data_IF_248499527326
#
_entry.id   IF_248499527326
#
_cell.length_a   1.000
_cell.length_b   1.000
_cell.length_c   1.000
_cell.angle_alpha   90.00
_cell.angle_beta   90.00
_cell.angle_gamma   90.00
#
_symmetry.space_group_name_H-M   'P 1'
#
loop_
_entity.id
_entity.type
_entity.pdbx_description
1 polymer ?
#
# COMPACT_ATOMS: atom_id res chain seq x y z
N UNK A 1 75.42 -7.60 -22.50
CA UNK A 1 75.26 -8.12 -24.20
C UNK A 1 73.74 -7.34 -23.93
N UNK A 2 73.34 -6.54 -24.23
CA UNK A 2 72.41 -5.99 -25.17
C UNK A 2 70.69 -6.45 -24.91
N UNK A 3 70.11 -5.71 -23.38
CA UNK A 3 68.47 -6.15 -24.13
C UNK A 3 67.95 -4.85 -24.89
N UNK A 4 67.62 -5.04 -25.19
CA UNK A 4 66.27 -4.06 -26.20
C UNK A 4 65.08 -3.60 -25.03
N UNK A 5 64.97 -2.08 -25.07
CA UNK A 5 63.53 -2.15 -24.60
C UNK A 5 62.53 -1.70 -25.67
N UNK A 6 60.95 -2.50 -25.18
CA UNK A 6 60.14 -1.97 -26.21
C UNK A 6 59.53 -0.76 -25.81
N UNK A 7 59.23 0.17 -27.04
CA UNK A 7 58.86 1.52 -26.42
C UNK A 7 56.92 1.70 -26.11
N UNK A 8 57.02 2.08 -25.00
CA UNK A 8 55.70 2.63 -24.66
C UNK A 8 55.13 3.62 -25.63
N UNK A 9 53.41 2.86 -26.25
CA UNK A 9 52.36 3.40 -26.84
C UNK A 9 51.83 4.25 -25.90
N UNK A 10 51.83 5.68 -25.91
CA UNK A 10 50.86 6.59 -24.98
C UNK A 10 49.50 6.73 -25.90
N UNK A 11 48.76 5.95 -25.04
CA UNK A 11 47.36 6.27 -26.05
C UNK A 11 46.56 7.51 -25.07
N UNK A 12 46.51 8.27 -25.91
CA UNK A 12 45.38 10.04 -25.81
C UNK A 12 43.87 9.57 -25.52
N UNK A 13 43.78 9.09 -24.74
CA UNK A 13 42.08 8.90 -24.47
C UNK A 13 41.65 10.73 -24.67
N UNK A 14 40.67 10.74 -25.61
CA UNK A 14 40.03 12.09 -25.86
C UNK A 14 38.69 11.80 -25.15
N UNK A 15 39.08 12.89 -23.76
CA UNK A 15 37.58 12.79 -23.14
C UNK A 15 36.67 13.96 -24.19
N UNK A 16 35.68 12.78 -24.56
CA UNK A 16 34.61 13.85 -24.93
C UNK A 16 33.44 14.30 -23.87
N UNK A 17 33.57 15.35 -23.47
CA UNK A 17 32.09 15.87 -22.68
C UNK A 17 31.18 15.57 -23.02
N UNK A 18 30.48 14.34 -22.26
CA UNK A 18 29.07 14.59 -22.70
C UNK A 18 28.31 15.53 -22.19
N UNK A 19 27.69 16.06 -23.28
CA UNK A 19 27.21 17.37 -22.93
C UNK A 19 25.41 16.46 -22.82
N UNK A 20 25.50 16.46 -21.23
CA UNK A 20 23.86 16.30 -20.68
C UNK A 20 22.89 17.06 -21.14
N UNK A 21 22.14 17.13 -22.20
CA UNK A 21 21.46 18.00 -22.21
C UNK A 21 20.71 18.43 -21.35
N UNK A 22 20.31 19.28 -20.36
CA UNK A 22 19.52 19.64 -19.14
C UNK A 22 17.86 19.74 -19.87
N UNK A 23 17.40 18.34 -19.74
CA UNK A 23 15.89 18.38 -20.10
C UNK A 23 15.55 19.07 -19.36
N UNK A 24 14.63 20.40 -20.07
CA UNK A 24 13.83 21.54 -19.47
C UNK A 24 12.83 20.44 -18.12
N UNK A 25 12.67 20.78 -17.08
CA UNK A 25 11.99 20.47 -15.79
C UNK A 25 10.35 19.61 -16.95
N UNK A 26 10.13 18.68 -17.96
CA UNK A 26 8.59 18.10 -17.99
C UNK A 26 8.12 18.45 -16.91
N UNK A 27 7.14 18.77 -17.12
CA UNK A 27 6.17 18.59 -16.10
C UNK A 27 5.64 17.04 -15.75
N UNK A 28 5.39 16.82 -14.17
CA UNK A 28 5.45 15.04 -14.04
C UNK A 28 3.78 14.80 -14.31
N UNK A 29 4.38 13.87 -15.16
CA UNK A 29 2.69 12.88 -15.29
C UNK A 29 2.53 12.39 -14.23
N UNK A 30 1.26 11.94 -14.15
CA UNK A 30 0.60 10.73 -13.25
C UNK A 30 1.22 9.18 -13.04
N UNK A 31 1.96 8.92 -14.77
CA UNK A 31 2.87 7.27 -14.58
C UNK A 31 3.85 7.35 -14.29
N UNK A 32 4.73 8.62 -14.36
CA UNK A 32 6.28 8.73 -13.66
C UNK A 32 5.68 9.00 -12.42
N UNK A 33 4.67 10.07 -11.86
CA UNK A 33 4.42 9.49 -10.43
C UNK A 33 4.76 8.37 -10.06
N UNK A 34 3.60 7.75 -10.33
CA UNK A 34 3.45 6.20 -9.81
C UNK A 34 4.69 5.08 -9.57
N UNK A 35 5.47 5.50 -11.22
CA UNK A 35 6.71 5.00 -11.08
C UNK A 35 7.58 5.05 -10.19
N UNK A 36 7.77 6.44 -9.72
CA UNK A 36 8.94 6.63 -8.66
C UNK A 36 8.55 6.63 -7.62
N UNK A 37 7.16 6.42 -7.18
CA UNK A 37 6.49 5.93 -5.61
C UNK A 37 7.17 4.21 -5.54
N UNK A 38 6.47 3.68 -7.09
CA UNK A 38 6.76 2.33 -6.86
C UNK A 38 8.17 1.77 -6.15
N UNK A 39 8.75 3.00 -6.91
CA UNK A 39 10.52 2.45 -6.85
C UNK A 39 10.92 2.88 -5.02
N UNK A 40 9.82 3.47 -4.31
CA UNK A 40 10.24 4.04 -3.01
C UNK A 40 9.10 3.20 -2.02
N UNK A 41 8.70 2.21 -2.76
CA UNK A 41 7.61 1.58 -1.68
C UNK A 41 8.02 1.07 -0.55
N UNK A 42 8.14 1.42 0.73
CA UNK A 42 8.77 0.68 2.15
C UNK A 42 7.90 -0.51 2.30
N UNK A 43 6.51 -0.08 2.14
CA UNK A 43 5.31 -0.91 2.06
C UNK A 43 5.51 -1.64 1.61
N UNK A 44 5.54 -2.40 0.45
CA UNK A 44 5.91 -3.14 -0.97
C UNK A 44 7.29 -4.19 -0.53
N UNK A 45 8.33 -3.17 -0.19
CA UNK A 45 9.30 -3.98 0.45
C UNK A 45 9.08 -4.75 1.61
N UNK A 46 8.60 -4.31 2.35
CA UNK A 46 8.39 -5.03 4.00
C UNK A 46 7.45 -6.66 3.39
N UNK A 47 6.48 -6.49 2.60
CA UNK A 47 5.70 -7.26 2.50
C UNK A 47 6.33 -8.74 1.38
N UNK A 48 7.09 -7.92 0.37
CA UNK A 48 8.04 -8.74 -0.27
C UNK A 48 9.21 -9.48 0.77
N UNK A 49 9.12 -8.89 1.94
CA UNK A 49 10.17 -9.61 3.34
C UNK A 49 9.39 -10.73 3.81
N UNK A 50 8.25 -10.26 3.89
CA UNK A 50 7.07 -11.33 4.27
C UNK A 50 6.74 -12.44 3.34
N UNK A 51 6.57 -12.38 2.14
CA UNK A 51 6.62 -13.78 1.38
C UNK A 51 7.99 -14.55 1.56
N UNK A 52 9.33 -13.69 1.67
CA UNK A 52 10.58 -14.53 1.56
C UNK A 52 10.60 -15.15 3.04
N UNK A 53 10.11 -14.43 4.28
CA UNK A 53 9.75 -15.47 5.27
C UNK A 53 9.05 -16.53 5.13
N UNK A 54 7.98 -16.75 4.72
CA UNK A 54 6.88 -17.11 4.55
C UNK A 54 7.49 -18.32 3.49
N UNK A 55 8.10 -18.11 2.40
CA UNK A 55 9.22 -19.20 1.54
C UNK A 55 9.97 -20.46 2.41
N UNK A 56 10.78 -19.76 3.06
CA UNK A 56 12.03 -19.81 3.89
C UNK A 56 11.48 -21.15 5.47
N UNK A 57 10.10 -20.71 5.25
CA UNK A 57 9.15 -21.59 6.38
C UNK A 57 8.55 -22.70 5.47
N UNK A 58 7.87 -22.30 4.41
CA UNK A 58 7.36 -23.60 3.62
C UNK A 58 8.38 -24.53 3.12
N UNK A 59 10.17 -24.31 3.11
CA UNK A 59 10.83 -25.23 3.25
C UNK A 59 11.33 -26.36 4.07
N UNK A 60 10.93 -25.37 5.39
CA UNK A 60 11.04 -26.56 6.22
C UNK A 60 10.10 -27.22 6.57
N UNK A 61 8.71 -27.20 6.29
CA UNK A 61 7.48 -27.25 6.68
C UNK A 61 7.29 -29.05 6.59
N UNK A 62 7.58 -29.47 5.43
CA UNK A 62 7.69 -30.85 5.10
C UNK A 62 8.74 -31.70 6.04
N UNK A 63 9.83 -31.00 6.48
CA UNK A 63 11.23 -31.77 7.31
C UNK A 63 10.62 -32.62 8.14
N UNK A 64 11.01 -33.43 8.13
CA UNK A 64 10.95 -34.17 9.49
C UNK A 64 11.49 -33.55 10.87
N UNK A 65 11.39 -33.60 12.03
CA UNK A 65 12.07 -33.21 13.39
C UNK A 65 13.55 -33.50 13.19
N UNK A 66 14.40 -32.85 14.04
CA UNK A 66 15.57 -33.42 14.35
C UNK A 66 15.84 -34.24 14.80
N UNK A 67 16.59 -35.15 14.98
CA UNK A 67 17.20 -36.35 15.83
C UNK A 67 17.45 -36.18 16.65
N UNK A 68 17.27 -36.53 17.79
CA UNK A 68 17.37 -36.13 19.70
C UNK A 68 18.69 -37.40 19.76
N UNK A 69 19.56 -36.56 20.29
CA UNK A 69 20.86 -37.31 21.06
C UNK A 69 20.50 -37.09 22.55
N UNK A 70 20.66 -38.61 23.29
CA UNK A 70 19.93 -39.05 24.64
C UNK A 70 21.52 -39.43 25.38
N UNK A 71 22.16 -38.51 26.36
CA UNK A 71 23.47 -39.04 27.13
C UNK A 71 22.67 -39.37 28.14
N UNK A 72 23.27 -40.00 28.93
CA UNK A 72 22.77 -40.16 30.52
C UNK A 72 23.62 -41.76 31.42
N UNK A 73 22.86 -41.99 32.38
CA UNK A 73 23.76 -42.58 33.00
C UNK A 73 22.20 -43.13 33.89
N UNK A 74 21.85 -44.75 33.74
CA UNK A 74 20.45 -45.11 34.24
C UNK A 74 20.85 -45.99 34.90
N UNK A 75 19.66 -46.07 35.86
CA UNK A 75 19.62 -47.66 36.82
C UNK A 75 20.87 -46.86 37.86
N UNK A 76 20.83 -45.58 38.33
CA UNK A 76 22.25 -45.18 39.31
C UNK A 76 21.51 -45.40 40.70
N UNK A 77 22.30 -45.99 41.66
CA UNK A 77 22.01 -46.67 42.50
C UNK A 77 21.50 -45.17 43.45
N UNK A 78 20.92 -45.08 44.48
CA UNK A 78 20.74 -43.81 45.12
C UNK A 78 20.79 -43.96 46.26
N UNK A 79 20.58 -45.36 46.74
CA UNK A 79 20.87 -45.90 48.18
C UNK A 79 21.31 -46.82 48.29
N UNK A 80 22.00 -47.57 49.95
CA UNK A 80 22.98 -48.27 49.62
C UNK A 80 23.93 -48.39 49.77
N UNK A 81 25.23 -49.45 49.60
CA UNK A 81 26.78 -49.36 49.55
C UNK A 81 27.48 -48.88 48.32
N UNK A 82 26.47 -49.01 47.12
CA UNK A 82 26.88 -48.33 45.61
C UNK A 82 26.39 -47.25 45.05
N UNK A 83 25.71 -46.20 46.39
CA UNK A 83 24.97 -45.58 45.97
C UNK A 83 26.04 -44.35 45.39
N UNK A 84 25.41 -43.98 44.33
CA UNK A 84 26.17 -43.09 43.97
C UNK A 84 27.19 -43.62 42.43
N UNK A 85 27.97 -44.41 42.73
CA UNK A 85 28.53 -45.23 42.00
C UNK A 85 28.16 -45.54 40.66
N UNK A 86 28.97 -45.25 39.57
CA UNK A 86 28.53 -45.74 38.39
C UNK A 86 29.11 -46.96 37.41
N UNK A 87 29.60 -47.88 38.43
CA UNK A 87 30.33 -48.85 38.19
C UNK A 87 30.66 -49.84 38.59
N UNK A 88 30.03 -50.27 40.27
CA UNK A 88 29.74 -51.17 40.80
C UNK A 88 28.76 -52.14 40.58
N UNK A 89 27.31 -51.59 40.48
CA UNK A 89 26.01 -52.10 40.38
C UNK A 89 25.79 -52.57 38.70
N UNK A 90 25.80 -53.95 38.96
CA UNK A 90 25.42 -54.83 37.59
C UNK A 90 24.38 -54.38 36.91
N UNK A 91 23.21 -53.17 37.31
CA UNK A 91 22.53 -52.72 36.28
C UNK A 91 22.73 -51.37 35.84
N UNK A 92 23.65 -50.77 36.72
CA UNK A 92 24.46 -49.49 35.91
C UNK A 92 24.79 -49.08 35.11
N UNK A 93 24.00 -48.26 33.58
CA UNK A 93 25.12 -48.35 32.83
C UNK A 93 24.90 -46.66 32.05
N UNK A 94 25.87 -46.58 31.52
CA UNK A 94 26.14 -45.16 30.38
C UNK A 94 25.65 -45.43 29.28
N UNK A 95 25.10 -44.70 29.06
CA UNK A 95 23.78 -44.54 28.15
C UNK A 95 24.01 -43.59 27.11
N UNK A 96 24.34 -43.84 25.79
CA UNK A 96 24.51 -43.05 24.65
C UNK A 96 23.18 -43.49 23.66
N UNK A 97 22.19 -42.56 22.96
CA UNK A 97 21.33 -43.18 22.26
C UNK A 97 21.19 -41.69 21.29
N UNK A 98 20.04 -42.90 20.25
CA UNK A 98 19.22 -41.38 19.77
C UNK A 98 17.90 -41.46 19.38
N UNK A 99 17.26 -40.63 19.41
CA UNK A 99 15.59 -40.91 19.02
C UNK A 99 15.07 -40.06 17.27
N UNK A 100 14.43 -40.41 17.12
CA UNK A 100 13.69 -39.99 15.44
C UNK A 100 11.99 -40.18 16.14
N UNK A 101 11.32 -39.17 15.83
CA UNK A 101 10.04 -38.77 15.21
C UNK A 101 9.91 -38.74 13.52
N UNK A 102 8.76 -40.04 12.98
CA UNK A 102 8.69 -40.07 12.28
C UNK A 102 7.33 -39.80 12.39
N UNK A 103 6.83 -38.65 11.04
CA UNK A 103 5.46 -38.13 10.30
C UNK A 103 5.77 -39.17 9.10
N UNK A 104 4.14 -39.19 8.98
CA UNK A 104 3.91 -39.79 7.68
C UNK A 104 3.97 -39.12 6.65
N UNK A 105 3.88 -39.54 5.15
CA UNK A 105 3.90 -38.73 4.32
C UNK A 105 2.80 -37.61 3.89
N UNK A 106 1.50 -38.38 4.29
CA UNK A 106 0.07 -37.40 4.38
C UNK A 106 0.17 -36.70 5.13
N UNK A 107 0.88 -36.09 6.77
CA UNK A 107 1.16 -35.13 7.41
C UNK A 107 2.07 -34.38 6.76
N UNK A 108 3.24 -34.51 6.25
CA UNK A 108 4.15 -33.81 5.32
C UNK A 108 3.41 -32.74 4.26
N UNK A 109 2.52 -33.78 3.29
CA UNK A 109 2.02 -32.94 2.46
C UNK A 109 1.12 -32.18 2.68
N UNK A 110 0.46 -32.15 3.67
CA UNK A 110 -0.71 -31.30 4.49
C UNK A 110 0.15 -30.11 5.06
N UNK A 111 1.06 -30.43 5.74
CA UNK A 111 2.04 -29.19 6.16
C UNK A 111 2.54 -28.14 5.19
N UNK A 112 3.36 -29.04 4.23
CA UNK A 112 3.32 -28.33 2.85
C UNK A 112 2.37 -27.41 2.14
N UNK A 113 1.29 -28.12 2.28
CA UNK A 113 0.38 -27.56 1.06
C UNK A 113 -0.46 -26.12 2.11
N UNK A 114 -0.32 -26.16 3.88
CA UNK A 114 -0.56 -25.11 4.47
C UNK A 114 0.14 -24.46 4.65
N UNK A 115 2.06 -24.71 4.52
CA UNK A 115 2.71 -23.41 4.33
C UNK A 115 2.83 -23.16 3.09
N UNK A 116 2.52 -23.78 1.92
CA UNK A 116 2.48 -23.04 0.74
C UNK A 116 1.21 -21.55 0.42
N UNK A 117 0.13 -22.10 1.22
CA UNK A 117 -1.12 -21.28 1.19
C UNK A 117 -0.82 -20.07 2.02
N UNK A 118 0.35 -20.03 3.29
CA UNK A 118 0.98 -18.86 3.82
C UNK A 118 1.60 -18.40 2.60
N UNK A 119 2.25 -18.51 2.27
CA UNK A 119 2.94 -17.87 0.69
C UNK A 119 2.51 -17.37 -0.08
N UNK A 120 1.63 -18.03 -0.54
CA UNK A 120 0.16 -17.19 -1.23
C UNK A 120 -0.39 -15.85 -0.68
N UNK A 121 -0.98 -16.24 0.75
CA UNK A 121 -1.02 -15.26 1.22
C UNK A 121 -0.24 -13.94 1.36
N UNK A 122 0.78 -14.04 1.65
CA UNK A 122 1.72 -13.35 1.71
C UNK A 122 2.48 -12.58 0.16
N UNK A 123 2.24 -13.22 -1.05
CA UNK A 123 1.93 -12.78 -2.27
C UNK A 123 0.98 -11.67 -2.63
N UNK A 124 -0.48 -11.95 -1.99
CA UNK A 124 -1.48 -10.85 -2.28
C UNK A 124 -1.40 -9.72 -1.22
N UNK A 125 -0.48 -9.88 0.43
CA UNK A 125 -0.71 -8.79 0.50
C UNK A 125 0.66 -7.80 -0.09
N UNK A 126 1.81 -8.19 -1.02
CA UNK A 126 2.57 -7.65 -2.13
C UNK A 126 1.57 -6.66 -3.32
N UNK A 127 0.67 -7.65 -3.36
CA UNK A 127 -0.05 -6.91 -4.10
C UNK A 127 -1.38 -5.62 -4.22
N UNK A 128 -1.44 -6.01 -2.56
CA UNK A 128 -2.53 -4.95 -1.47
C UNK A 128 -1.30 -3.46 -1.22
N UNK A 129 -0.40 -4.08 -0.84
CA UNK A 129 0.64 -2.81 -0.08
C UNK A 129 0.92 -1.80 -2.08
N UNK A 130 1.22 -3.09 -3.16
CA UNK A 130 1.09 -2.10 -4.51
C UNK A 130 0.45 -1.16 -4.93
N UNK A 131 -0.99 -1.54 -4.53
CA UNK A 131 -2.35 -1.27 -5.16
C UNK A 131 -2.47 -0.09 -3.67
N UNK A 132 -2.28 0.01 -2.82
CA UNK A 132 -2.24 1.26 -2.13
C UNK A 132 -1.21 1.85 -2.25
N UNK A 133 -0.02 2.03 -2.60
CA UNK A 133 0.98 2.95 -2.72
C UNK A 133 0.44 3.34 -4.38
N UNK A 134 -0.11 2.86 -5.19
CA UNK A 134 -0.28 3.35 -6.28
C UNK A 134 -1.69 4.21 -6.08
N UNK A 135 -2.82 4.14 -5.16
CA UNK A 135 -4.00 4.33 -4.97
C UNK A 135 -3.83 6.08 -4.16
N UNK A 136 -2.90 5.75 -2.81
CA UNK A 136 -2.66 6.82 -2.71
C UNK A 136 -1.66 7.86 -3.07
N UNK A 137 -0.72 7.22 -3.72
CA UNK A 137 0.17 8.25 -5.22
C UNK A 137 -1.03 8.85 -5.70
N UNK A 138 -2.19 8.25 -6.79
CA UNK A 138 -2.79 9.01 -7.87
C UNK A 138 -3.46 10.22 -6.76
N UNK A 139 -4.03 9.98 -5.91
CA UNK A 139 -5.04 10.36 -4.84
C UNK A 139 -4.00 12.19 -4.67
N UNK A 140 -2.70 11.67 -3.81
CA UNK A 140 -2.05 12.85 -3.78
C UNK A 140 -1.77 13.53 -4.70
N UNK A 141 -1.65 13.00 -6.26
CA UNK A 141 -1.34 13.68 -7.50
C UNK A 141 -2.56 15.16 -8.12
N UNK A 142 -3.51 14.53 -7.60
CA UNK A 142 -4.81 14.83 -8.03
C UNK A 142 -5.24 15.75 -7.11
N UNK A 143 -4.56 15.62 -5.91
CA UNK A 143 -5.11 16.74 -4.90
C UNK A 143 -4.09 17.93 -5.10
N UNK A 144 -2.40 17.91 -5.25
CA UNK A 144 -1.52 18.50 -5.43
C UNK A 144 -2.00 19.52 -7.30
N UNK A 145 -2.31 18.71 -7.86
CA UNK A 145 -2.36 19.19 -9.41
C UNK A 145 -4.00 20.48 -9.06
N UNK A 146 -5.04 20.32 -8.62
CA UNK A 146 -6.18 21.18 -8.28
C UNK A 146 -5.69 22.05 -7.58
N UNK A 147 -4.87 21.88 -6.43
CA UNK A 147 -4.60 22.95 -5.12
C UNK A 147 -3.77 23.58 -6.17
N UNK A 148 -2.64 23.63 -7.06
CA UNK A 148 -2.12 24.56 -7.71
C UNK A 148 -3.10 25.45 -8.24
N UNK A 149 -3.82 24.63 -9.25
CA UNK A 149 -5.13 25.37 -10.58
C UNK A 149 -5.94 26.46 -9.34
N UNK A 150 -6.11 25.82 -8.19
CA UNK A 150 -7.32 26.91 -7.06
C UNK A 150 -5.73 27.78 -6.94
N UNK A 151 -4.64 27.67 -6.97
CA UNK A 151 -3.97 28.85 -6.23
C UNK A 151 -3.66 29.88 -7.24
N UNK A 152 -3.76 30.00 -8.69
CA UNK A 152 -3.83 30.49 -9.91
C UNK A 152 -5.05 31.09 -9.89
N UNK A 153 -6.14 30.53 -9.69
CA UNK A 153 -7.09 31.39 -9.59
C UNK A 153 -7.34 32.59 -8.83
N UNK A 154 -6.97 31.99 -7.84
CA UNK A 154 -6.85 33.27 -6.38
C UNK A 154 -6.19 34.27 -6.33
N UNK A 155 -4.52 33.89 -7.14
CA UNK A 155 -3.48 35.08 -7.70
C UNK A 155 -4.22 36.07 -9.07
N UNK A 156 -5.08 35.74 -9.44
CA UNK A 156 -5.63 36.13 -10.60
C UNK A 156 -6.72 36.92 -10.16
N UNK A 157 -7.45 36.87 -9.04
CA UNK A 157 -7.82 37.68 -8.70
C UNK A 157 -7.59 38.61 -7.48
N UNK A 158 -6.51 38.49 -6.91
CA UNK A 158 -6.00 38.99 -6.25
C UNK A 158 -5.20 40.40 -7.01
N UNK A 159 -4.76 39.67 -8.00
CA UNK A 159 -3.73 40.91 -9.08
C UNK A 159 -5.23 41.94 -9.82
N UNK A 160 -6.52 41.10 -9.61
CA UNK A 160 -7.25 42.26 -10.13
C UNK A 160 -8.11 42.84 -9.50
N UNK A 161 -7.92 42.51 -7.83
CA UNK A 161 -8.76 43.41 -6.97
C UNK A 161 -7.72 44.50 -6.71
N UNK A 162 -6.28 44.11 -6.92
CA UNK A 162 -4.98 45.41 -6.85
C UNK A 162 -5.03 46.67 -7.87
N UNK A 163 -5.46 46.02 -8.78
CA UNK A 163 -5.59 47.06 -10.36
C UNK A 163 -6.96 47.78 -10.37
N UNK A 164 -8.00 47.51 -9.55
CA UNK A 164 -9.38 47.60 -9.28
C UNK A 164 -9.11 48.75 -8.15
N UNK A 165 -8.32 48.74 -6.94
CA UNK A 165 -8.38 49.54 -6.13
C UNK A 165 -7.17 50.78 -6.83
N UNK A 166 -6.37 50.42 -7.42
CA UNK A 166 -5.10 51.86 -8.08
C UNK A 166 -6.20 52.62 -9.26
N UNK A 167 -6.81 51.94 -9.87
CA UNK A 167 -7.32 52.51 -10.34
C UNK A 167 -8.80 53.55 -10.28
N UNK A 168 -9.14 53.49 -8.70
CA UNK A 168 -9.87 53.65 -7.89
C UNK A 168 -9.70 54.92 -7.70
N UNK A 169 -7.98 54.95 -6.81
CA UNK A 169 -7.38 55.85 -6.38
C UNK A 169 -7.14 57.16 -7.31
N UNK A 170 -6.83 56.48 -8.77
CA UNK A 170 -6.46 57.35 -9.61
C UNK A 170 -8.20 58.22 -9.98
N UNK A 171 -9.19 57.77 -10.00
CA UNK A 171 -10.24 58.52 -10.56
C UNK A 171 -11.09 59.13 -9.32
N UNK A 172 -10.66 58.72 -8.09
CA UNK A 172 -10.43 59.69 -6.72
C UNK A 172 -9.53 61.30 -6.65
N UNK A 173 -8.95 60.95 -7.20
CA UNK A 173 -7.25 62.11 -7.27
C UNK A 173 -7.95 63.22 -8.47
N UNK A 174 -8.51 62.52 -9.53
CA UNK A 174 -9.62 63.22 -10.75
C UNK A 174 -10.59 63.76 -10.36
N UNK A 175 -11.45 63.32 -8.90
CA UNK A 175 -12.71 64.73 -8.68
C UNK A 175 -13.87 63.38 -9.31
N UNK A 176 -13.53 62.33 -10.26
CA UNK A 176 -14.36 60.96 -11.05
C UNK A 176 -14.66 59.94 -10.55
N UNK A 177 -14.02 59.82 -8.98
CA UNK A 177 -14.50 58.80 -8.26
C UNK A 177 -15.40 59.21 -6.67
N UNK A 178 -15.23 58.29 -5.97
CA UNK A 178 -15.82 58.35 -4.60
C UNK A 178 -14.64 57.88 -3.62
N UNK A 179 -14.61 58.32 -1.89
CA UNK A 179 -14.01 57.79 -0.86
C UNK A 179 -14.76 56.56 -0.46
N UNK A 180 -15.58 56.22 -0.76
CA UNK A 180 -16.53 55.21 -0.51
C UNK A 180 -15.89 53.76 -1.47
N UNK A 181 -15.87 53.96 -2.58
CA UNK A 181 -15.51 53.55 -3.56
C UNK A 181 -14.18 52.56 -2.99
N UNK A 182 -13.15 53.47 -3.14
CA UNK A 182 -11.50 53.41 -2.69
C UNK A 182 -11.71 52.74 -1.17
N UNK A 183 -13.09 52.59 -0.26
CA UNK A 183 -12.59 52.14 1.00
C UNK A 183 -13.51 50.84 0.83
N UNK A 184 -14.64 50.81 -0.31
CA UNK A 184 -15.07 49.32 -0.58
C UNK A 184 -14.10 47.96 -1.39
N UNK A 185 -13.03 48.99 -1.92
CA UNK A 185 -12.21 48.30 -2.90
C UNK A 185 -10.88 47.55 -1.74
N UNK A 186 -10.58 48.77 -1.22
CA UNK A 186 -9.37 48.55 -0.16
C UNK A 186 -9.94 47.06 0.89
N UNK A 187 -11.17 47.03 1.00
CA UNK A 187 -11.34 46.27 2.03
C UNK A 187 -11.55 44.84 1.24
N UNK A 188 -11.57 44.83 -0.04
CA UNK A 188 -12.27 44.02 -1.02
C UNK A 188 -10.73 42.99 -1.42
N UNK A 189 -9.68 43.96 -1.55
CA UNK A 189 -8.22 43.82 -2.09
C UNK A 189 -7.72 42.97 -0.72
N UNK A 190 -8.17 43.33 0.76
CA UNK A 190 -7.45 42.40 1.96
C UNK A 190 -8.19 41.41 2.35
N UNK A 191 -9.13 41.01 1.89
CA UNK A 191 -10.36 39.44 1.94
C UNK A 191 -9.25 39.02 0.51
N UNK A 192 -9.18 39.20 -0.49
CA UNK A 192 -8.59 38.49 -1.72
C UNK A 192 -7.11 38.02 -1.17
N UNK A 193 -6.54 38.90 -1.03
CA UNK A 193 -5.06 38.75 -0.19
C UNK A 193 -4.81 37.66 0.66
N UNK A 194 -5.78 37.70 1.66
CA UNK A 194 -6.50 36.55 2.80
C UNK A 194 -6.77 35.42 2.38
N UNK A 195 -7.75 35.43 0.68
CA UNK A 195 -7.94 33.89 0.19
C UNK A 195 -6.88 33.33 -0.25
N UNK A 196 -6.15 34.57 -1.06
CA UNK A 196 -4.57 33.53 -1.74
C UNK A 196 -3.90 33.16 -0.45
N UNK A 197 -3.54 33.37 0.60
CA UNK A 197 -2.99 33.72 1.34
C UNK A 197 -3.10 31.82 2.47
N UNK A 198 -4.37 31.52 2.89
CA UNK A 198 -5.00 30.45 2.56
C UNK A 198 -4.84 29.16 1.40
N UNK A 199 -5.21 29.67 0.42
CA UNK A 199 -5.10 28.55 -0.49
C UNK A 199 -3.84 28.45 -1.00
N UNK A 200 -2.81 29.25 -0.50
CA UNK A 200 -0.97 28.83 -1.13
C UNK A 200 -0.91 27.73 0.55
N UNK A 201 -1.59 27.83 1.52
CA UNK A 201 -0.86 27.22 2.53
C UNK A 201 -1.59 25.64 2.02
N UNK A 202 -2.84 25.85 1.99
CA UNK A 202 -3.58 24.30 0.64
C UNK A 202 -2.59 23.98 0.41
N UNK A 203 -2.27 24.92 -1.06
CA UNK A 203 -1.69 23.93 -1.92
C UNK A 203 -0.01 23.37 -1.60
N UNK A 204 0.56 24.34 -0.22
CA UNK A 204 1.57 23.51 0.12
C UNK A 204 1.61 22.45 0.85
N UNK A 205 0.11 22.09 1.78
CA UNK A 205 -0.12 20.68 2.25
C UNK A 205 -0.30 19.93 1.18
N UNK A 206 -0.93 20.15 0.08
CA UNK A 206 -0.58 19.21 -0.81
C UNK A 206 0.33 18.60 -1.73
N UNK A 207 1.09 19.71 -1.97
CA UNK A 207 2.58 19.32 -2.20
C UNK A 207 3.34 18.57 -1.31
N UNK A 208 3.69 18.68 0.05
CA UNK A 208 4.42 17.76 0.84
C UNK A 208 3.44 16.71 0.84
N UNK A 209 2.52 16.53 0.78
CA UNK A 209 1.47 15.01 0.86
C UNK A 209 1.72 14.39 -0.35
N UNK A 210 2.50 14.80 -1.85
CA UNK A 210 2.57 14.47 -2.63
C UNK A 210 4.03 14.15 -2.24
N UNK A 211 5.18 14.80 -1.72
CA UNK A 211 6.19 14.76 -2.05
C UNK A 211 6.61 13.42 -1.07
N UNK A 212 6.13 13.19 -0.03
CA UNK A 212 6.07 11.96 0.61
C UNK A 212 6.34 10.52 -0.47
N UNK A 213 5.34 10.57 -1.22
CA UNK A 213 5.16 9.79 -2.19
C UNK A 213 6.28 9.12 -3.47
N UNK A 214 6.72 10.54 -3.87
CA UNK A 214 7.25 10.46 -5.22
C UNK A 214 9.27 10.75 -4.74
N UNK A 215 9.15 11.52 -3.77
CA UNK A 215 10.41 11.75 -3.02
C UNK A 215 11.07 13.35 -3.40
N UNK A 216 10.37 13.52 -4.34
CA UNK A 216 11.04 14.62 -5.32
C UNK A 216 9.78 16.48 -4.84
N UNK A 217 10.08 17.62 -5.21
CA UNK A 217 9.02 18.88 -5.66
C UNK A 217 9.21 18.64 -6.74
N UNK A 218 7.72 18.48 -7.57
CA UNK A 218 7.86 18.48 -9.34
C UNK A 218 7.99 20.29 -9.51
N UNK A 219 8.15 20.83 -10.59
CA UNK A 219 8.14 22.39 -11.04
C UNK A 219 6.53 22.86 -11.56
N UNK A 220 6.44 21.78 -11.71
CA UNK A 220 5.17 21.48 -12.29
C UNK A 220 4.30 20.22 -12.33
N UNK A 221 2.78 19.63 -12.88
CA UNK A 221 2.08 18.65 -12.84
C UNK A 221 1.33 18.73 -14.34
N UNK A 222 1.21 17.74 -14.84
CA UNK A 222 0.36 17.29 -15.89
C UNK A 222 -0.92 17.58 -15.85
N UNK A 223 -2.05 17.80 -16.24
CA UNK A 223 -3.11 17.43 -16.04
C UNK A 223 -3.69 16.17 -15.80
N UNK A 224 -4.34 15.58 -14.88
CA UNK A 224 -4.44 14.18 -14.93
C UNK A 224 -5.44 13.58 -15.91
N UNK A 225 -4.91 12.20 -16.48
CA UNK A 225 -5.53 11.74 -17.79
C UNK A 225 -6.88 11.14 -17.88
N UNK A 226 -7.13 10.84 -18.62
CA UNK A 226 -8.81 10.22 -18.74
C UNK A 226 -8.49 8.96 -18.28
N UNK A 227 -9.20 8.64 -16.60
CA UNK A 227 -9.25 6.80 -16.44
C UNK A 227 -10.07 6.16 -17.25
N UNK A 228 -9.62 4.85 -17.28
CA UNK A 228 -10.33 3.94 -17.68
C UNK A 228 -11.36 2.86 -16.58
N UNK A 229 -12.61 3.34 -16.42
CA UNK A 229 -12.75 2.80 -15.03
C UNK A 229 -13.27 0.84 -15.43
N UNK A 230 -13.28 0.18 -14.46
CA UNK A 230 -13.18 -1.47 -14.30
C UNK A 230 -14.52 -1.17 -14.54
N UNK A 231 -15.05 -2.93 -14.88
CA UNK A 231 -16.63 -3.07 -14.56
C UNK A 231 -16.64 -3.22 -13.11
N UNK A 232 -18.02 -3.93 -12.40
CA UNK A 232 -18.15 -3.88 -11.28
C UNK A 232 -17.50 -5.69 -10.62
N UNK A 233 -17.92 -6.42 -11.86
CA UNK A 233 -17.29 -7.51 -12.01
C UNK A 233 -15.79 -7.74 -11.63
N UNK A 234 -14.84 -7.11 -12.12
CA UNK A 234 -13.60 -6.50 -12.56
C UNK A 234 -12.79 -6.08 -11.10
N UNK A 235 -13.41 -4.92 -10.11
CA UNK A 235 -13.74 -4.15 -9.34
C UNK A 235 -13.75 -5.24 -8.15
N UNK A 236 -14.61 -6.02 -8.11
CA UNK A 236 -15.03 -6.90 -7.22
C UNK A 236 -14.53 -8.06 -6.88
N UNK A 237 -13.34 -8.47 -7.85
CA UNK A 237 -12.80 -9.86 -7.76
C UNK A 237 -11.02 -9.69 -7.55
N UNK A 238 -11.08 -8.30 -7.81
CA UNK A 238 -9.32 -7.35 -7.83
C UNK A 238 -9.34 -6.64 -6.70
N UNK A 239 -10.32 -6.53 -5.30
CA UNK A 239 -11.12 -5.69 -4.67
C UNK A 239 -9.54 -5.94 -3.34
N UNK A 240 -8.78 -5.74 -2.59
CA UNK A 240 -7.57 -5.92 -1.78
C UNK A 240 -8.50 -7.08 -0.72
N UNK A 241 -9.13 -7.07 -0.22
CA UNK A 241 -10.18 -7.01 1.11
C UNK A 241 -10.24 -8.29 0.66
N UNK A 242 -11.36 -8.85 -0.46
CA UNK A 242 -11.67 -9.81 -1.23
C UNK A 242 -10.58 -10.74 -1.38
N UNK A 243 -9.69 -10.24 -2.33
CA UNK A 243 -8.29 -11.32 -2.52
C UNK A 243 -7.82 -11.43 -1.62
N UNK A 244 -7.32 -11.17 -0.07
CA UNK A 244 -6.84 -11.15 0.96
C UNK A 244 -7.97 -12.38 1.48
N UNK A 245 -8.57 -12.00 1.74
CA UNK A 245 -10.08 -13.21 2.62
C UNK A 245 -9.94 -14.43 2.04
N UNK A 246 -10.22 -14.83 0.60
CA UNK A 246 -9.97 -15.52 -0.37
C UNK A 246 -8.81 -16.30 0.09
N UNK A 247 -7.43 -15.91 0.67
CA UNK A 247 -6.41 -16.23 0.56
C UNK A 247 -6.14 -17.00 2.11
N UNK A 248 -6.99 -16.05 3.20
CA UNK A 248 -7.43 -16.55 4.53
C UNK A 248 -8.05 -18.07 4.52
N UNK A 249 -9.28 -17.93 3.76
CA UNK A 249 -10.24 -19.23 4.12
C UNK A 249 -9.38 -20.20 3.03
N UNK A 250 -8.39 -20.26 1.82
CA UNK A 250 -7.95 -21.08 1.52
C UNK A 250 -6.76 -21.64 2.55
N UNK A 251 -6.06 -21.03 2.91
CA UNK A 251 -5.17 -21.21 4.41
C UNK A 251 -5.68 -21.33 5.71
N UNK A 252 -6.93 -21.28 5.77
CA UNK A 252 -7.88 -21.89 7.28
C UNK A 252 -7.87 -23.25 6.84
N UNK A 253 -8.86 -23.71 5.51
CA UNK A 253 -8.88 -24.87 4.84
C UNK A 253 -8.18 -25.66 5.12
N UNK A 254 -6.62 -25.22 4.81
CA UNK A 254 -5.10 -25.79 4.80
C UNK A 254 -4.60 -26.61 6.29
N UNK A 255 -5.12 -25.93 7.13
CA UNK A 255 -4.66 -25.88 8.40
C UNK A 255 -5.90 -27.42 9.08
N UNK A 256 -7.20 -27.16 8.57
CA UNK A 256 -7.83 -28.25 9.19
C UNK A 256 -7.12 -29.59 8.48
N UNK A 257 -6.80 -29.35 7.09
CA UNK A 257 -6.43 -30.37 6.44
C UNK A 257 -5.36 -30.61 7.18
N UNK A 258 -4.21 -30.31 8.22
CA UNK A 258 -3.03 -30.64 8.52
C UNK A 258 -3.62 -31.06 9.94
N UNK A 259 -4.78 -30.50 10.74
CA UNK A 259 -5.30 -30.87 11.87
C UNK A 259 -5.82 -32.44 11.50
N UNK A 260 -6.60 -32.30 10.50
CA UNK A 260 -7.26 -33.93 10.61
C UNK A 260 -6.03 -35.03 10.22
N UNK A 261 -5.30 -34.67 9.55
CA UNK A 261 -4.09 -35.71 9.50
C UNK A 261 -3.51 -35.82 10.60
N UNK A 262 -3.46 -34.59 11.62
CA UNK A 262 -3.02 -35.33 13.07
C UNK A 262 -3.99 -36.07 13.67
N UNK A 263 -5.08 -36.51 13.39
CA UNK A 263 -6.12 -37.16 13.92
C UNK A 263 -4.90 -38.62 14.24
N UNK A 264 -3.84 -39.06 13.31
CA UNK A 264 -3.06 -40.40 13.63
C UNK A 264 -2.08 -40.04 14.56
N UNK A 265 -1.46 -40.90 15.13
CA UNK A 265 -0.48 -40.33 16.32
C UNK A 265 1.06 -40.27 15.57
N UNK A 266 1.94 -39.75 15.28
CA UNK A 266 3.26 -39.56 15.30
C UNK A 266 4.00 -40.62 16.29
N UNK A 267 4.75 -41.63 15.66
CA UNK A 267 5.19 -42.87 15.98
C UNK A 267 7.38 -42.12 16.17
N UNK A 268 7.43 -42.83 17.10
CA UNK A 268 8.97 -42.59 16.79
C UNK A 268 10.25 -43.85 17.25
N UNK A 269 11.17 -44.02 17.00
CA UNK A 269 12.06 -45.08 17.29
C UNK A 269 13.23 -44.60 18.13
N UNK A 270 13.59 -45.63 18.94
CA UNK A 270 14.83 -44.96 19.87
C UNK A 270 16.44 -46.42 19.38
N UNK A 271 17.21 -45.97 19.65
CA UNK A 271 18.49 -46.86 19.45
C UNK A 271 19.66 -46.20 20.47
N UNK A 272 19.83 -47.07 21.50
CA UNK A 272 21.01 -46.72 22.25
C UNK A 272 21.60 -47.74 22.71
N UNK A 273 22.83 -47.59 23.26
CA UNK A 273 24.12 -48.52 23.29
C UNK A 273 24.23 -47.37 24.98
N UNK A 274 24.59 -49.16 25.82
CA UNK A 274 24.41 -49.20 27.27
C UNK A 274 25.76 -49.71 27.43
N UNK A 275 26.67 -48.87 28.05
CA UNK A 275 28.38 -49.58 28.63
C UNK A 275 27.88 -49.65 30.43
N UNK A 276 28.52 -50.99 30.37
CA UNK A 276 28.07 -51.56 31.72
C UNK A 276 29.64 -52.14 32.35
N UNK A 277 30.54 -51.38 33.18
CA UNK A 277 31.68 -51.79 33.74
C UNK A 277 31.86 -52.97 34.21
N UNK A 278 32.00 -53.65 33.99
CA UNK A 278 32.55 -55.40 34.34
C UNK A 278 31.27 -56.65 33.82
N UNK A 279 30.74 -56.00 33.10
CA UNK A 279 29.72 -56.60 32.59
C UNK A 279 29.29 -56.16 30.82
N UNK A 280 28.76 -57.18 29.91
CA UNK A 280 28.70 -56.92 28.47
C UNK A 280 27.36 -55.57 28.11
N UNK A 281 27.86 -55.04 27.40
CA UNK A 281 27.27 -54.07 26.42
C UNK A 281 26.10 -54.45 26.24
N UNK A 282 25.10 -53.34 25.93
CA UNK A 282 23.85 -53.52 25.65
C UNK A 282 23.48 -52.50 24.35
N UNK A 283 22.57 -52.72 23.77
CA UNK A 283 22.03 -52.19 22.45
C UNK A 283 20.96 -52.81 22.74
N UNK A 284 19.79 -51.59 23.01
CA UNK A 284 18.45 -51.31 23.28
C UNK A 284 17.74 -50.71 21.91
N UNK A 285 16.81 -51.26 21.04
CA UNK A 285 15.98 -50.39 19.98
C UNK A 285 14.19 -50.57 20.46
N UNK A 286 14.19 -49.31 20.17
CA UNK A 286 12.64 -49.46 20.82
C UNK A 286 11.85 -48.72 19.79
N UNK A 287 10.43 -48.62 20.14
CA UNK A 287 9.39 -47.86 19.15
C UNK A 287 8.33 -47.31 20.24
N UNK A 288 8.15 -45.89 20.01
CA UNK A 288 7.32 -45.59 20.55
C UNK A 288 5.78 -45.43 20.10
N UNK A 289 5.06 -45.48 20.39
CA UNK A 289 3.44 -45.29 19.46
C UNK A 289 2.46 -44.66 20.54
N UNK A 290 2.41 -43.41 20.38
CA UNK A 290 0.90 -42.73 21.14
C UNK A 290 -0.23 -43.23 20.64
N UNK A 291 -1.10 -43.58 22.14
CA UNK A 291 -2.74 -44.50 21.42
C UNK A 291 -3.81 -43.44 21.54
N UNK A 292 -4.41 -43.59 20.62
CA UNK A 292 -5.47 -42.14 20.46
C UNK A 292 -6.79 -42.79 20.87
N UNK A 293 -6.78 -43.14 22.57
CA UNK A 293 -8.01 -43.85 23.37
C UNK A 293 -9.14 -42.82 23.20
N UNK A 294 -9.24 -41.80 23.16
CA UNK A 294 -10.68 -41.22 23.20
C UNK A 294 -10.90 -40.37 22.00
N UNK A 295 -10.72 -40.51 20.31
CA UNK A 295 -10.56 -39.80 19.08
C UNK A 295 -11.68 -38.98 19.17
N UNK A 296 -12.87 -39.22 19.74
CA UNK A 296 -14.37 -38.51 19.75
C UNK A 296 -14.15 -37.07 20.54
N UNK A 297 -13.19 -36.92 21.77
CA UNK A 297 -13.24 -36.26 22.68
C UNK A 297 -12.32 -35.55 22.61
N UNK A 298 -11.34 -35.60 21.25
CA UNK A 298 -9.95 -35.04 21.25
C UNK A 298 -9.69 -34.47 19.50
N UNK A 299 -9.06 -35.67 19.24
CA UNK A 299 -8.37 -35.49 17.52
C UNK A 299 -9.54 -34.48 16.48
N UNK A 300 -11.33 -35.13 17.15
CA UNK A 300 -12.16 -35.26 16.53
C UNK A 300 -12.90 -33.64 16.33
N UNK A 301 -12.77 -33.39 17.96
CA UNK A 301 -13.12 -32.15 18.51
C UNK A 301 -12.16 -30.82 17.66
N UNK A 302 -10.62 -30.90 17.45
CA UNK A 302 -9.68 -29.89 17.49
C UNK A 302 -9.98 -29.82 15.87
N UNK A 303 -10.28 -31.21 15.33
CA UNK A 303 -10.45 -30.74 13.47
C UNK A 303 -11.86 -30.34 13.26
N UNK A 304 -13.16 -30.32 14.32
CA UNK A 304 -14.34 -29.68 14.02
C UNK A 304 -14.11 -28.29 14.36
N UNK A 305 -13.18 -27.77 15.06
CA UNK A 305 -13.14 -26.35 15.60
C UNK A 305 -12.31 -25.68 14.47
N UNK A 306 -11.39 -26.58 13.49
CA UNK A 306 -10.65 -25.92 12.96
C UNK A 306 -11.64 -25.83 11.34
N UNK A 307 -12.38 -26.41 10.74
CA UNK A 307 -13.49 -26.31 10.02
C UNK A 307 -14.39 -24.84 10.56
N UNK A 308 -15.05 -24.80 11.67
CA UNK A 308 -15.69 -23.93 12.06
C UNK A 308 -14.65 -22.74 11.88
N UNK A 309 -13.50 -22.37 12.10
CA UNK A 309 -13.20 -21.20 11.65
C UNK A 309 -12.80 -20.81 10.48
N UNK A 310 -12.71 -22.15 9.18
CA UNK A 310 -12.77 -22.09 7.69
C UNK A 310 -14.09 -21.83 7.25
N UNK A 311 -15.37 -22.37 8.22
CA UNK A 311 -16.31 -21.69 7.97
C UNK A 311 -16.92 -19.70 8.17
N UNK A 312 -16.11 -19.70 9.49
CA UNK A 312 -16.00 -18.46 10.09
C UNK A 312 -15.30 -17.49 8.57
N UNK A 313 -14.24 -17.73 8.62
CA UNK A 313 -13.54 -17.22 6.75
C UNK A 313 -14.35 -17.15 5.48
N UNK A 314 -15.01 -17.87 5.52
CA UNK A 314 -15.53 -18.07 4.36
C UNK A 314 -16.78 -16.87 4.17
N UNK A 315 -18.09 -16.91 5.48
CA UNK A 315 -18.94 -15.72 5.85
C UNK A 315 -17.95 -14.62 5.84
N UNK A 316 -16.88 -14.30 6.20
CA UNK A 316 -16.05 -13.10 6.03
C UNK A 316 -15.87 -12.86 4.96
N UNK A 317 -15.43 -13.71 3.99
CA UNK A 317 -15.03 -13.37 2.61
C UNK A 317 -16.50 -12.82 1.84
N UNK A 318 -17.44 -13.87 1.88
CA UNK A 318 -19.32 -13.36 1.47
C UNK A 318 -19.70 -12.45 1.79
N UNK A 319 -19.28 -11.66 3.18
CA UNK A 319 -19.56 -10.52 3.32
C UNK A 319 -18.89 -9.03 3.10
N UNK A 320 -17.61 -9.42 2.94
CA UNK A 320 -16.36 -8.49 1.88
C UNK A 320 -16.73 -8.53 0.80
N UNK A 321 -16.97 -9.44 -0.06
CA UNK A 321 -17.74 -9.45 -1.68
C UNK A 321 -18.92 -8.40 -1.48
N UNK A 322 -19.70 -8.52 -0.58
CA UNK A 322 -20.75 -7.62 -0.82
C UNK A 322 -20.94 -6.13 -0.23
N UNK A 323 -19.40 -5.43 1.15
CA UNK A 323 -19.16 -4.59 0.85
C UNK A 323 -18.60 -3.94 -0.69
N UNK A 324 -17.53 -4.54 -0.93
CA UNK A 324 -16.91 -4.22 -2.12
C UNK A 324 -18.08 -3.75 -3.30
N UNK A 325 -18.80 -5.00 -3.25
CA UNK A 325 -20.21 -4.65 -4.27
C UNK A 325 -21.09 -2.94 -4.14
N UNK A 326 -21.09 -3.15 -2.90
CA UNK A 326 -21.73 -1.36 -2.59
C UNK A 326 -20.75 -0.90 -2.55
N UNK A 327 -19.50 -0.79 -2.19
CA UNK A 327 -18.85 0.73 -2.20
C UNK A 327 -18.17 1.09 -3.82
N UNK A 328 -18.27 -0.48 -5.11
CA UNK A 328 -17.94 -0.01 -6.47
C UNK A 328 -19.47 0.97 -7.21
N UNK A 329 -20.51 0.49 -6.24
CA UNK A 329 -21.65 1.26 -6.68
C UNK A 329 -22.07 2.64 -6.20
N UNK A 330 -21.96 2.65 -5.27
CA UNK A 330 -21.77 4.38 -4.45
C UNK A 330 -20.68 4.99 -5.52
N UNK A 331 -19.07 4.86 -5.62
CA UNK A 331 -18.65 5.03 -6.44
C UNK A 331 -18.90 5.53 -7.78
N UNK A 332 -19.30 4.67 -8.82
CA UNK A 332 -19.73 4.41 -9.77
C UNK A 332 -21.17 5.61 -9.95
N UNK A 333 -21.51 5.60 -9.36
CA UNK A 333 -22.90 6.40 -9.05
C UNK A 333 -22.40 7.91 -8.64
N UNK A 334 -21.41 8.32 -7.54
CA UNK A 334 -21.35 9.44 -6.99
C UNK A 334 -20.57 9.93 -8.66
N UNK A 335 -19.30 9.19 -9.32
CA UNK A 335 -18.69 9.49 -10.46
C UNK A 335 -19.99 9.99 -11.66
N UNK A 336 -20.86 9.27 -11.59
CA UNK A 336 -21.80 9.74 -13.03
C UNK A 336 -22.63 11.10 -12.32
N UNK A 337 -22.83 10.76 -10.91
CA UNK A 337 -23.58 12.30 -10.83
C UNK A 337 -22.78 13.67 -10.95
N UNK A 338 -21.35 13.49 -10.05
CA UNK A 338 -20.36 14.90 -10.36
C UNK A 338 -20.38 15.07 -11.47
N UNK A 339 -20.47 13.54 -12.63
CA UNK A 339 -19.91 14.38 -14.29
C UNK A 339 -21.85 15.31 -14.49
N UNK A 340 -22.55 14.78 -13.86
CA UNK A 340 -23.41 15.07 -15.08
C UNK A 340 -23.84 16.63 -13.86
N UNK A 341 -23.42 16.91 -12.86
CA UNK A 341 -23.40 18.26 -12.03
C UNK A 341 -22.07 19.30 -12.77
N UNK A 342 -20.74 18.69 -12.82
CA UNK A 342 -19.67 19.32 -13.95
C UNK A 342 -20.18 19.79 -15.21
N UNK A 343 -21.18 19.33 -16.08
CA UNK A 343 -21.25 19.82 -17.60
C UNK A 343 -22.59 20.78 -16.77
N UNK A 344 -23.49 20.40 -16.22
CA UNK A 344 -24.67 21.44 -16.16
C UNK A 344 -23.92 23.04 -15.46
N UNK A 345 -23.19 22.45 -14.04
CA UNK A 345 -22.40 23.84 -13.65
C UNK A 345 -21.52 24.76 -14.43
N UNK A 346 -21.08 24.05 -15.17
CA UNK A 346 -19.79 24.58 -16.82
C UNK A 346 -20.76 25.68 -17.69
N UNK A 347 -22.11 24.72 -17.88
CA UNK A 347 -22.61 25.15 -19.32
C UNK A 347 -23.50 26.38 -18.65
N UNK A 348 -24.12 26.46 -17.46
CA UNK A 348 -25.05 27.57 -16.96
C UNK A 348 -24.25 28.48 -16.07
N UNK A 349 -23.68 28.17 -14.78
CA UNK A 349 -23.24 29.02 -14.02
C UNK A 349 -21.84 29.58 -14.64
N UNK A 350 -20.97 29.08 -14.79
CA UNK A 350 -19.90 29.43 -15.20
C UNK A 350 -19.97 30.37 -16.49
N UNK A 351 -20.78 29.78 -17.30
CA UNK A 351 -21.15 30.69 -18.93
C UNK A 351 -21.78 32.20 -18.77
N UNK A 352 -22.80 31.91 -17.08
CA UNK A 352 -23.19 33.40 -17.08
C UNK A 352 -22.50 34.28 -16.42
N UNK A 353 -22.11 33.19 -15.10
CA UNK A 353 -20.91 34.16 -14.47
C UNK A 353 -19.39 35.24 -15.93
N UNK A 354 -19.48 34.54 -16.60
CA UNK A 354 -18.67 34.93 -17.40
C UNK A 354 -19.11 36.09 -18.23
N UNK A 355 -20.29 35.65 -18.51
CA UNK A 355 -21.05 36.53 -19.47
C UNK A 355 -21.69 38.14 -18.68
N UNK A 356 -21.57 37.83 -17.35
CA UNK A 356 -21.90 39.04 -16.31
C UNK A 356 -20.66 39.42 -16.30
N UNK A 357 -19.46 38.95 -16.09
CA UNK A 357 -18.00 40.26 -16.63
C UNK A 357 -17.98 40.52 -17.25
N UNK A 358 -18.40 40.24 -18.53
CA UNK A 358 -18.48 41.08 -20.07
C UNK A 358 -19.10 41.96 -19.75
N UNK A 359 -20.32 41.68 -19.87
CA UNK A 359 -21.30 43.03 -19.69
C UNK A 359 -20.50 43.97 -18.84
N UNK A 360 -20.23 43.66 -17.23
CA UNK A 360 -19.90 44.75 -16.43
C UNK A 360 -18.45 45.51 -16.95
N UNK A 361 -18.12 44.72 -17.51
CA UNK A 361 -16.66 45.56 -18.51
C UNK A 361 -16.89 46.76 -19.07
N UNK A 362 -17.56 46.38 -20.58
CA UNK A 362 -18.65 46.88 -21.11
C UNK A 362 -19.13 48.24 -20.58
N UNK A 363 -19.55 48.24 -19.60
CA UNK A 363 -20.43 48.75 -18.66
C UNK A 363 -19.35 50.09 -18.33
N UNK A 364 -18.32 49.60 -17.39
CA UNK A 364 -17.46 49.97 -17.23
C UNK A 364 -16.48 50.92 -17.97
N UNK A 365 -16.35 50.25 -19.05
CA UNK A 365 -15.54 51.40 -20.55
C UNK A 365 -16.36 52.07 -21.11
N UNK A 366 -17.94 51.94 -21.20
CA UNK A 366 -18.68 52.68 -21.57
C UNK A 366 -18.71 53.81 -20.69
N UNK A 367 -18.48 53.93 -19.35
CA UNK A 367 -18.41 54.68 -18.08
C UNK A 367 -20.35 54.81 -17.82
N UNK A 368 -21.15 53.40 -17.68
CA UNK A 368 -22.04 53.27 -17.34
C UNK A 368 -22.10 52.98 -15.58
N UNK A 369 -20.74 52.04 -16.06
CA UNK A 369 -20.60 51.12 -14.78
C UNK A 369 -19.81 51.53 -13.81
N UNK A 370 -19.89 50.90 -12.11
CA UNK A 370 -18.53 51.23 -11.41
C UNK A 370 -17.23 50.35 -11.36
N UNK A 371 -16.27 50.55 -11.05
CA UNK A 371 -15.79 49.77 -10.36
C UNK A 371 -16.10 48.24 -9.54
N UNK A 372 -16.81 48.81 -8.29
CA UNK A 372 -17.15 48.13 -7.84
C UNK A 372 -18.01 46.67 -8.09
N UNK A 373 -18.68 47.69 -9.31
CA UNK A 373 -19.57 46.98 -10.17
C UNK A 373 -18.84 45.37 -10.78
N UNK A 374 -17.59 45.77 -11.57
CA UNK A 374 -17.00 45.22 -12.27
C UNK A 374 -15.92 43.91 -11.18
N UNK A 375 -15.50 44.55 -9.79
CA UNK A 375 -15.23 43.78 -9.04
C UNK A 375 -16.39 42.58 -8.74
N UNK A 376 -17.58 42.90 -8.33
CA UNK A 376 -17.82 42.10 -7.99
C UNK A 376 -18.31 40.85 -9.04
N UNK A 377 -18.44 41.35 -10.17
CA UNK A 377 -18.45 40.46 -11.25
C UNK A 377 -17.84 39.48 -11.57
N UNK A 378 -16.24 39.68 -11.49
CA UNK A 378 -15.07 39.62 -11.49
C UNK A 378 -15.23 38.45 -10.26
N UNK A 379 -15.42 38.78 -9.39
CA UNK A 379 -15.14 37.72 -8.71
C UNK A 379 -16.13 36.77 -8.16
N UNK A 380 -17.55 36.91 -8.29
CA UNK A 380 -18.46 35.73 -8.41
C UNK A 380 -17.78 34.88 -9.80
N UNK A 381 -17.46 35.46 -10.77
CA UNK A 381 -16.67 34.29 -11.57
C UNK A 381 -15.77 33.47 -11.33
N UNK A 382 -14.80 34.18 -10.48
CA UNK A 382 -13.71 33.07 -10.47
C UNK A 382 -14.48 32.40 -9.06
N UNK A 383 -15.00 32.97 -8.25
CA UNK A 383 -15.73 32.06 -7.06
C UNK A 383 -16.47 30.41 -8.04
N UNK A 384 -17.17 30.93 -9.30
CA UNK A 384 -17.70 30.04 -10.02
C UNK A 384 -16.40 29.30 -10.26
N UNK A 385 -15.58 29.29 -11.11
CA UNK A 385 -14.81 28.78 -11.52
C UNK A 385 -14.17 27.64 -10.71
N UNK A 386 -13.46 28.42 -9.39
CA UNK A 386 -12.99 27.72 -7.67
C UNK A 386 -14.06 26.34 -7.52
N UNK A 387 -15.49 26.84 -7.58
CA UNK A 387 -16.43 25.78 -7.32
C UNK A 387 -16.09 25.13 -8.37
N UNK A 388 -16.44 24.70 -9.83
CA UNK A 388 -16.28 24.14 -10.90
C UNK A 388 -15.04 22.85 -10.74
N UNK A 389 -13.53 23.85 -10.46
CA UNK A 389 -12.96 23.21 -9.98
C UNK A 389 -12.23 21.97 -8.99
N UNK A 390 -13.23 22.51 -7.49
CA UNK A 390 -13.56 21.53 -6.66
C UNK A 390 -14.32 20.13 -7.09
N UNK A 391 -15.26 20.43 -8.13
CA UNK A 391 -16.37 19.41 -8.30
C UNK A 391 -15.67 18.54 -9.19
N UNK A 392 -14.45 18.89 -10.22
CA UNK A 392 -13.46 18.03 -11.18
C UNK A 392 -12.33 17.41 -10.07
N UNK A 393 -12.33 17.83 -9.00
CA UNK A 393 -11.42 17.17 -8.37
C UNK A 393 -11.97 16.23 -7.22
N UNK A 394 -13.07 16.85 -7.25
CA UNK A 394 -14.22 15.49 -6.28
C UNK A 394 -14.04 14.46 -7.02
N UNK A 395 -14.60 14.39 -8.85
CA UNK A 395 -14.85 13.19 -10.05
C UNK A 395 -13.28 12.32 -10.14
N UNK A 396 -12.42 13.40 -10.42
CA UNK A 396 -10.55 12.47 -10.53
C UNK A 396 -10.79 12.19 -9.19
N UNK A 397 -10.81 12.40 -8.30
CA UNK A 397 -10.71 11.28 -6.59
C UNK A 397 -11.56 9.99 -6.98
N UNK A 398 -12.92 10.11 -7.12
CA UNK A 398 -13.67 9.11 -7.09
C UNK A 398 -13.13 8.21 -8.67
N UNK A 399 -12.48 8.74 -9.74
CA UNK A 399 -12.33 8.22 -10.56
C UNK A 399 -10.73 7.27 -10.18
N UNK A 400 -9.65 7.57 -9.87
CA UNK A 400 -8.80 7.58 -9.13
C UNK A 400 -9.01 6.03 -8.23
N UNK A 401 -9.82 6.27 -7.23
CA UNK A 401 -10.57 5.61 -6.01
C UNK A 401 -10.92 4.05 -6.91
N UNK A 402 -11.94 4.06 -8.17
CA UNK A 402 -12.57 3.28 -8.93
C UNK A 402 -11.46 2.35 -9.63
N UNK A 403 -10.34 3.17 -9.92
CA UNK A 403 -9.52 2.34 -10.73
C UNK A 403 -8.20 1.75 -10.34
N UNK A 404 -7.51 2.61 -9.01
CA UNK A 404 -6.29 2.43 -8.29
C UNK A 404 -6.54 1.71 -7.46
N UNK A 405 -8.18 1.37 -6.83
CA UNK A 405 -8.20 0.07 -5.43
C UNK A 405 -7.99 -1.07 -5.83
N UNK A 406 -8.06 -1.62 -6.40
CA UNK A 406 -8.51 -3.28 -7.02
C UNK A 406 -6.79 -3.31 -7.17
N UNK A 407 -6.53 -4.48 -7.13
CA UNK A 407 -5.39 -4.43 -7.41
C UNK A 407 -5.24 -5.24 -8.72
N UNK A 408 -3.35 -4.75 -9.45
CA UNK A 408 -3.49 -4.52 -10.32
C UNK A 408 -3.50 -5.93 -11.10
N UNK A 409 -3.54 -6.06 -12.16
CA UNK A 409 -3.43 -7.63 -13.43
C UNK A 409 -1.84 -7.88 -12.82
N UNK A 410 -1.46 -9.14 -12.69
CA UNK A 410 -0.45 -9.74 -12.28
C UNK A 410 0.81 -9.55 -13.64
N UNK A 411 1.74 -8.89 -13.86
CA UNK A 411 2.16 -8.43 -15.23
C UNK A 411 3.18 -10.04 -15.02
N UNK A 412 2.44 -10.98 -15.48
CA UNK A 412 3.45 -11.91 -16.12
C UNK A 412 4.68 -11.69 -16.31
N UNK A 413 5.39 -12.85 -15.56
CA UNK A 413 7.12 -12.40 -15.34
C UNK A 413 7.53 -13.57 -16.59
#
# INVERSE_FOLDING_TARGET
>A
MSHPFPRAAVWAAALLPCLAAAASPSALSLDAALQLAAQRSLSTRAAQAGVLSASEAAHAAAQLPDPTLRIGVDNLPATGPDRFHTARDSMTMKRIGISQEWLSADKRAARQAAADAAVDREAVQVRAATADTRLQTALAYVDAFYADENLQLATRMEHHAHEELEASRVRLSSAAGSSQEVLALTGAKGVAEDETADIRQQQSAAGVAFQRWVGVVPADLQPPPAIVLPTEQAYVAAHPTVATLQRELDMARRTADVTAANRKPNWSWDLSYGQRTGYADMVSVGVNIPLAIAPGERQNRDTAAQLALADKAEAALAEATRAATAEYRSLASDAQRLQQRIDRYRDTVVAAAGQRTAAATAAYQSSQGGLLTLFEARHAEVEAQRKLLALQRELARTQVQLAFKPLGEEVAR
#
